data_IF_217486728680
#
_entry.id   IF_217486728680
#
_cell.length_a   1.000
_cell.length_b   1.000
_cell.length_c   1.000
_cell.angle_alpha   90.00
_cell.angle_beta   90.00
_cell.angle_gamma   90.00
#
_symmetry.space_group_name_H-M   'P 1'
#
loop_
_entity.id
_entity.type
_entity.pdbx_description
1 polymer ?
#
# COMPACT_ATOMS: atom_id res chain seq x y z
N UNK A 1 -1.12 -33.92 28.11
CA UNK A 1 -1.58 -33.02 27.22
C UNK A 1 -0.60 -31.70 26.84
N UNK A 2 0.22 -31.60 25.73
CA UNK A 2 0.94 -30.66 25.25
C UNK A 2 0.04 -28.89 25.42
N UNK A 3 -0.04 -28.18 25.45
CA UNK A 3 -0.18 -26.78 25.13
C UNK A 3 0.66 -25.74 23.90
N UNK A 4 -0.47 -26.41 23.19
CA UNK A 4 0.98 -25.07 21.59
C UNK A 4 0.59 -23.59 22.05
N UNK A 5 1.43 -23.25 21.98
CA UNK A 5 1.85 -21.58 21.31
C UNK A 5 2.18 -21.20 20.23
N UNK A 6 1.41 -20.32 19.77
CA UNK A 6 2.21 -19.97 18.07
C UNK A 6 1.90 -17.79 18.45
N UNK A 7 3.06 -17.34 17.41
CA UNK A 7 2.89 -16.10 17.77
C UNK A 7 3.16 -16.00 15.57
N UNK A 8 2.77 -15.00 15.68
CA UNK A 8 3.05 -14.33 14.30
C UNK A 8 4.45 -13.55 14.29
N UNK A 9 5.20 -13.85 13.83
CA UNK A 9 6.77 -13.21 13.65
C UNK A 9 7.02 -12.22 12.56
N UNK A 10 6.14 -12.34 11.19
CA UNK A 10 6.00 -11.24 9.85
C UNK A 10 4.90 -11.95 9.14
N UNK A 11 4.75 -11.29 8.10
CA UNK A 11 3.86 -11.38 7.17
C UNK A 11 4.21 -11.25 5.84
N UNK A 12 4.53 -11.63 4.93
CA UNK A 12 4.80 -11.91 3.37
C UNK A 12 3.79 -11.44 2.53
N UNK A 13 3.65 -10.33 1.81
CA UNK A 13 2.55 -10.16 0.92
C UNK A 13 3.60 -9.40 -0.44
N UNK A 14 2.46 -9.37 -1.58
CA UNK A 14 2.81 -8.49 -2.84
C UNK A 14 1.90 -6.87 -2.58
N UNK A 15 1.98 -6.29 -3.73
CA UNK A 15 1.74 -5.13 -3.13
C UNK A 15 -0.55 -4.77 -2.77
N UNK A 16 -0.76 -5.80 -3.55
CA UNK A 16 -2.21 -5.68 -2.98
C UNK A 16 -2.49 -6.56 -1.77
N UNK A 17 -2.38 -7.65 -1.16
CA UNK A 17 -2.27 -8.02 0.40
C UNK A 17 -1.51 -7.15 1.21
N UNK A 18 -0.46 -6.70 0.64
CA UNK A 18 0.18 -5.41 1.95
C UNK A 18 -0.72 -4.17 2.33
N UNK A 19 -1.73 -3.45 1.09
CA UNK A 19 -2.67 -2.78 1.55
C UNK A 19 -3.46 -3.25 2.41
N UNK A 20 -4.33 -4.21 2.43
CA UNK A 20 -5.26 -4.68 3.34
C UNK A 20 -4.30 -4.99 5.06
N UNK A 21 -3.28 -6.09 4.97
CA UNK A 21 -2.50 -5.94 6.12
C UNK A 21 -1.68 -5.14 6.92
N UNK A 22 -1.57 -3.99 6.05
CA UNK A 22 -0.90 -2.79 6.93
C UNK A 22 -2.20 -2.04 6.94
N UNK A 23 -3.47 -2.30 5.90
CA UNK A 23 -4.34 -1.05 5.95
C UNK A 23 -4.30 0.30 5.77
N UNK A 24 -3.21 0.33 4.93
CA UNK A 24 -2.85 1.19 4.40
C UNK A 24 -3.06 1.63 2.85
N UNK A 25 -3.20 2.47 2.23
CA UNK A 25 -4.01 2.95 0.57
C UNK A 25 -2.44 2.50 0.17
N UNK A 26 -1.97 1.28 -1.19
CA UNK A 26 -0.91 1.26 -1.75
C UNK A 26 -1.44 2.30 -3.60
N UNK A 27 -2.92 2.38 -3.10
CA UNK A 27 -3.29 3.47 -4.52
C UNK A 27 -3.10 5.04 -4.81
N UNK A 28 -2.69 5.58 -5.50
CA UNK A 28 -2.70 6.73 -5.79
C UNK A 28 -1.52 7.76 -5.73
N UNK A 29 -1.04 9.30 -5.33
CA UNK A 29 -0.40 9.63 -5.59
C UNK A 29 0.19 9.94 -3.86
N UNK A 30 -0.67 9.72 -2.86
CA UNK A 30 -0.62 9.72 -1.20
C UNK A 30 -0.30 8.16 -1.20
N UNK A 31 -0.17 6.90 -1.91
CA UNK A 31 0.27 6.03 -1.25
C UNK A 31 1.44 5.73 -0.09
N UNK A 32 2.06 6.25 -0.31
CA UNK A 32 3.56 6.45 0.73
C UNK A 32 3.19 7.22 2.44
N UNK A 33 3.18 6.23 2.99
CA UNK A 33 2.89 6.50 4.39
C UNK A 33 3.69 7.87 4.98
N UNK A 34 5.03 8.08 5.00
CA UNK A 34 5.69 9.10 5.13
C UNK A 34 5.85 10.39 4.78
N UNK A 35 5.35 10.23 3.19
CA UNK A 35 5.55 11.15 2.17
C UNK A 35 3.93 11.75 2.41
N UNK A 36 3.06 11.28 2.25
CA UNK A 36 1.58 11.86 2.37
C UNK A 36 1.24 12.51 1.21
N UNK A 37 1.30 14.17 1.23
CA UNK A 37 0.59 14.67 0.14
C UNK A 37 1.89 15.43 -0.69
N UNK A 38 2.79 15.49 -0.33
CA UNK A 38 3.92 15.88 -1.18
C UNK A 38 5.06 14.83 -1.77
N UNK A 39 4.01 14.55 -2.84
CA UNK A 39 4.82 13.10 -3.55
C UNK A 39 5.81 13.99 -5.11
N UNK A 40 6.27 15.60 -4.92
CA UNK A 40 6.69 16.13 -6.08
C UNK A 40 8.00 15.67 -5.99
N UNK A 41 8.60 15.66 -5.17
CA UNK A 41 10.35 15.65 -4.62
C UNK A 41 10.87 13.99 -4.68
N UNK A 42 11.53 13.43 -5.89
CA UNK A 42 12.17 12.33 -5.60
C UNK A 42 13.79 12.68 -4.93
N UNK A 43 14.34 13.96 -4.57
CA UNK A 43 15.41 14.21 -3.89
C UNK A 43 15.37 14.24 -2.25
N UNK A 44 14.35 13.35 -1.60
CA UNK A 44 14.22 13.80 -0.25
C UNK A 44 15.47 13.40 0.47
N UNK A 45 15.05 13.17 1.98
CA UNK A 45 16.20 12.66 2.83
C UNK A 45 15.08 11.75 3.02
N UNK A 46 15.99 10.56 4.10
CA UNK A 46 14.98 9.47 4.26
C UNK A 46 13.99 10.17 5.43
N UNK A 47 12.68 9.26 4.62
CA UNK A 47 11.61 9.20 5.19
C UNK A 47 11.67 9.17 7.01
N UNK A 48 11.05 9.71 7.99
CA UNK A 48 10.84 9.85 8.78
C UNK A 48 10.48 7.95 9.50
N UNK A 49 10.97 7.51 10.26
CA UNK A 49 10.45 6.02 10.93
C UNK A 49 9.60 6.09 12.12
N UNK A 50 8.13 5.67 11.71
CA UNK A 50 7.42 5.74 12.74
C UNK A 50 7.55 4.32 13.44
N UNK A 51 7.24 4.64 15.00
CA UNK A 51 7.48 3.23 15.86
C UNK A 51 5.88 2.44 15.70
N UNK A 52 6.01 1.61 16.50
CA UNK A 52 4.67 0.50 15.98
C UNK A 52 3.60 0.97 17.11
N UNK A 53 3.89 2.04 18.26
CA UNK A 53 3.04 2.31 19.14
C UNK A 53 2.17 3.55 18.25
N UNK A 54 2.94 4.57 18.07
CA UNK A 54 2.74 5.54 17.23
C UNK A 54 1.73 5.29 16.19
N UNK A 55 2.01 4.04 15.45
CA UNK A 55 0.84 3.73 14.29
C UNK A 55 -0.32 2.95 15.29
N UNK A 56 0.00 2.27 15.91
CA UNK A 56 -1.42 2.07 16.85
C UNK A 56 -1.87 3.14 17.34
N UNK A 57 -1.68 3.93 17.83
CA UNK A 57 -1.90 5.31 18.73
C UNK A 57 -3.33 5.92 17.52
N UNK A 58 -2.20 6.13 16.28
CA UNK A 58 -3.14 6.68 15.16
C UNK A 58 -4.33 6.07 14.88
N UNK A 59 -4.10 4.07 14.56
CA UNK A 59 -5.05 3.27 14.33
C UNK A 59 -6.56 3.15 15.25
N UNK A 60 -6.38 3.60 16.45
CA UNK A 60 -6.48 3.81 17.70
C UNK A 60 -8.05 5.25 17.34
N UNK A 61 -7.13 5.82 17.12
CA UNK A 61 -7.60 7.36 17.23
C UNK A 61 -8.86 7.35 15.76
N UNK A 62 -8.65 6.17 14.96
CA UNK A 62 -9.82 6.64 13.52
C UNK A 62 -10.85 5.23 13.99
N UNK A 63 -11.70 5.89 13.09
CA UNK A 63 -13.14 5.04 13.38
C UNK A 63 -13.25 4.45 11.81
N UNK A 64 -12.71 2.79 12.22
CA UNK A 64 -12.74 2.24 10.61
C UNK A 64 -14.26 1.25 10.68
N UNK A 65 -15.04 1.68 9.46
CA UNK A 65 -16.55 1.06 9.23
C UNK A 65 -15.93 -0.93 9.67
N UNK A 66 -17.03 -1.62 10.07
CA UNK A 66 -16.84 -3.09 9.71
C UNK A 66 -16.11 -3.80 8.17
N UNK A 67 -15.13 -4.44 8.85
CA UNK A 67 -14.96 -5.28 7.49
C UNK A 67 -16.00 -5.82 6.77
N UNK A 68 -15.84 -5.94 5.84
CA UNK A 68 -16.91 -6.17 4.49
C UNK A 68 -17.83 -5.72 3.97
N UNK A 69 -18.50 -4.42 4.68
CA UNK A 69 -19.09 -3.65 3.52
C UNK A 69 -18.58 -2.75 2.59
N UNK A 70 -18.49 -3.47 1.18
CA UNK A 70 -18.27 -2.76 0.31
C UNK A 70 -19.32 -1.51 0.01
N UNK A 71 -18.58 -0.34 0.91
CA UNK A 71 -19.46 0.77 0.78
C UNK A 71 -18.34 1.85 0.34
N UNK A 72 -18.75 2.36 -1.05
CA UNK A 72 -17.87 3.08 -1.58
C UNK A 72 -18.06 4.48 -1.33
N UNK A 73 -17.66 4.34 0.05
CA UNK A 73 -17.66 5.34 1.16
C UNK A 73 -16.32 6.86 0.40
N UNK A 74 -16.71 7.70 0.57
CA UNK A 74 -15.61 8.77 0.31
C UNK A 74 -14.93 8.93 1.12
N UNK A 75 -13.50 8.68 1.49
CA UNK A 75 -12.95 8.81 2.39
C UNK A 75 -12.98 9.92 3.19
N UNK A 76 -12.84 10.17 4.69
CA UNK A 76 -12.70 10.98 5.34
C UNK A 76 -11.35 11.60 5.30
N UNK A 77 -11.34 12.77 5.05
CA UNK A 77 -9.74 13.20 5.28
C UNK A 77 -8.83 13.21 6.36
N UNK A 78 -9.97 12.82 7.59
CA UNK A 78 -9.53 12.53 8.88
C UNK A 78 -8.89 11.34 8.57
N UNK A 79 -9.06 10.32 8.11
CA UNK A 79 -8.35 8.80 8.15
C UNK A 79 -6.85 9.21 7.30
N UNK A 80 -6.19 10.06 7.04
CA UNK A 80 -5.66 10.21 5.77
C UNK A 80 -5.70 9.10 4.38
N UNK A 81 -4.48 8.37 4.50
CA UNK A 81 -4.79 7.20 3.87
C UNK A 81 -4.96 5.56 4.41
N UNK A 82 -5.18 5.62 5.97
CA UNK A 82 -5.36 4.31 6.21
C UNK A 82 -6.84 4.04 5.98
N UNK A 83 -7.18 2.76 5.29
CA UNK A 83 -8.02 2.32 4.54
C UNK A 83 -9.00 1.50 5.71
N UNK A 84 -8.46 0.55 6.60
CA UNK A 84 -8.69 -0.49 7.63
C UNK A 84 -7.96 -0.45 8.62
N UNK A 85 -8.60 -0.83 9.73
CA UNK A 85 -7.49 -1.58 11.20
C UNK A 85 -7.49 -2.96 10.99
N UNK A 86 -6.03 -3.40 10.60
CA UNK A 86 -6.28 -4.96 10.19
C UNK A 86 -6.36 -5.51 11.58
N UNK A 87 -6.52 -6.88 11.59
CA UNK A 87 -6.94 -7.83 12.97
C UNK A 87 -5.65 -8.04 13.83
N UNK A 88 -4.52 -8.14 12.70
CA UNK A 88 -3.44 -8.25 13.26
C UNK A 88 -2.83 -7.26 14.07
N UNK A 89 -3.12 -5.58 14.12
CA UNK A 89 -2.83 -4.87 15.18
C UNK A 89 -3.32 -4.98 16.61
N UNK A 90 -4.29 -6.00 16.40
CA UNK A 90 -4.95 -6.31 17.76
C UNK A 90 -4.16 -7.25 18.47
N UNK A 91 -3.12 -7.76 18.15
CA UNK A 91 -2.18 -8.65 18.64
C UNK A 91 -1.27 -8.15 19.72
N UNK A 92 -1.17 -8.51 20.88
CA UNK A 92 -0.63 -7.40 22.25
C UNK A 92 0.77 -7.06 22.05
N UNK A 93 1.75 -8.03 21.25
CA UNK A 93 3.28 -7.75 20.30
C UNK A 93 3.22 -7.30 19.30
N UNK A 94 2.28 -6.87 18.75
CA UNK A 94 2.72 -6.39 17.24
C UNK A 94 2.98 -5.20 17.04
N UNK A 95 2.60 -4.24 17.71
CA UNK A 95 3.25 -2.76 17.92
C UNK A 95 5.00 -3.05 17.99
N UNK A 96 5.17 -3.96 19.06
CA UNK A 96 6.97 -3.91 19.69
C UNK A 96 7.52 -5.07 18.11
N UNK A 97 6.80 -5.56 17.55
CA UNK A 97 7.94 -6.36 15.75
C UNK A 97 8.05 -4.86 15.18
N UNK A 98 9.81 -5.41 14.76
CA UNK A 98 10.11 -4.62 13.78
C UNK A 98 10.17 -4.70 12.34
N UNK A 99 10.15 -5.89 12.09
CA UNK A 99 9.76 -6.17 10.72
C UNK A 99 8.31 -6.97 10.43
N UNK A 100 7.42 -6.10 10.48
CA UNK A 100 5.48 -6.83 10.41
C UNK A 100 5.02 -7.23 8.93
N UNK A 101 5.88 -6.54 8.17
CA UNK A 101 5.18 -6.55 6.85
C UNK A 101 6.55 -6.75 5.84
N UNK A 102 6.51 -7.91 5.32
CA UNK A 102 7.99 -8.14 4.06
C UNK A 102 7.20 -8.03 2.75
N UNK A 103 7.78 -7.26 1.86
CA UNK A 103 6.93 -7.58 0.63
C UNK A 103 7.36 -8.50 -0.35
N UNK A 104 6.90 -9.27 -0.99
CA UNK A 104 7.24 -10.67 -1.90
C UNK A 104 8.00 -10.04 -2.92
N UNK A 105 9.67 -10.14 -3.11
CA UNK A 105 9.81 -9.33 -4.08
C UNK A 105 9.51 -9.97 -5.26
N UNK A 106 9.36 -11.48 -5.38
CA UNK A 106 9.62 -12.76 -6.54
C UNK A 106 7.77 -11.98 -6.99
N UNK A 107 7.26 -11.71 -6.24
CA UNK A 107 5.55 -11.12 -7.33
C UNK A 107 5.70 -10.23 -7.65
N UNK A 108 6.12 -9.06 -6.98
CA UNK A 108 6.84 -7.53 -7.10
C UNK A 108 7.03 -7.41 -8.48
N UNK A 109 8.28 -8.10 -8.37
CA UNK A 109 9.67 -8.53 -9.45
C UNK A 109 8.48 -9.00 -11.49
N UNK A 110 7.72 -9.70 -10.76
CA UNK A 110 6.94 -10.60 -11.95
C UNK A 110 6.07 -9.40 -12.46
N UNK A 111 5.37 -8.81 -11.14
CA UNK A 111 4.52 -8.30 -11.65
C UNK A 111 5.02 -6.70 -12.56
N UNK A 112 5.86 -6.12 -12.00
CA UNK A 112 6.55 -5.14 -12.77
C UNK A 112 7.05 -5.58 -14.37
N UNK A 113 7.49 -6.61 -14.38
CA UNK A 113 8.17 -7.02 -15.53
C UNK A 113 6.75 -7.42 -16.68
N UNK A 114 6.17 -7.96 -16.23
CA UNK A 114 5.08 -8.43 -17.22
C UNK A 114 3.78 -7.01 -17.37
N UNK A 115 4.08 -5.74 -16.78
CA UNK A 115 3.61 -4.45 -17.22
C UNK A 115 4.55 -3.82 -17.80
N UNK A 116 6.08 -4.16 -17.98
CA UNK A 116 6.90 -3.74 -18.78
C UNK A 116 6.87 -4.41 -20.63
N UNK A 117 7.29 -5.70 -20.37
CA UNK A 117 7.35 -6.57 -21.52
C UNK A 117 6.32 -6.37 -22.22
N UNK A 118 4.98 -6.94 -21.68
CA UNK A 118 3.39 -6.44 -22.76
C UNK A 118 3.75 -5.31 -23.59
N UNK A 119 3.60 -4.06 -23.12
CA UNK A 119 3.58 -2.76 -23.94
C UNK A 119 5.08 -2.98 -25.26
N UNK A 120 6.20 -3.36 -24.53
CA UNK A 120 6.97 -3.57 -25.36
C UNK A 120 7.33 -4.35 -26.49
N UNK A 121 6.71 -5.43 -26.04
CA UNK A 121 6.74 -6.48 -27.39
C UNK A 121 4.96 -6.40 -27.90
N UNK A 122 4.47 -5.16 -28.08
CA UNK A 122 2.97 -5.13 -28.23
C UNK A 122 2.62 -6.54 -28.37
N UNK A 123 2.48 -7.29 -26.98
CA UNK A 123 1.64 -8.44 -26.86
C UNK A 123 0.33 -8.15 -26.46
N UNK A 124 -0.66 -7.88 -27.51
CA UNK A 124 -1.71 -8.01 -27.59
C UNK A 124 -2.83 -8.91 -26.54
N UNK A 125 -3.41 -7.52 -25.68
CA UNK A 125 -3.84 -8.26 -24.14
C UNK A 125 -3.22 -8.10 -22.94
N UNK A 126 -1.89 -7.72 -23.12
CA UNK A 126 -1.17 -7.59 -22.10
C UNK A 126 -0.64 -5.82 -22.30
N UNK A 127 -0.62 -5.05 -23.01
CA UNK A 127 -0.49 -3.54 -22.78
C UNK A 127 -1.26 -2.69 -22.17
N UNK A 128 -0.16 -2.11 -21.36
CA UNK A 128 -0.78 -1.29 -19.77
C UNK A 128 -0.97 0.13 -20.76
N UNK A 129 -0.60 0.58 -22.00
CA UNK A 129 -1.10 1.94 -22.48
C UNK A 129 -2.59 1.73 -23.13
N UNK A 130 -3.32 2.60 -22.09
CA UNK A 130 -4.44 3.02 -22.36
C UNK A 130 -4.66 4.65 -22.46
N UNK A 131 -5.74 4.94 -22.79
CA UNK A 131 -5.82 6.17 -22.85
C UNK A 131 -5.82 6.93 -21.60
N UNK A 132 -6.23 6.42 -20.62
CA UNK A 132 -6.04 7.29 -19.33
C UNK A 132 -4.77 7.22 -18.92
N UNK A 133 -4.25 6.11 -19.48
CA UNK A 133 -2.74 6.30 -18.89
C UNK A 133 -2.06 7.16 -19.73
N UNK A 134 -2.35 7.85 -21.07
CA UNK A 134 -1.96 8.29 -21.92
C UNK A 134 -1.87 10.28 -21.48
N UNK A 135 -3.39 10.21 -20.75
CA UNK A 135 -4.03 11.19 -20.49
C UNK A 135 -2.74 11.83 -19.07
N UNK A 136 -2.60 10.57 -17.98
CA UNK A 136 -1.77 11.31 -17.04
C UNK A 136 -0.46 11.51 -17.12
N UNK A 137 0.25 10.66 -18.40
CA UNK A 137 1.77 11.21 -18.37
C UNK A 137 1.41 12.62 -19.48
N UNK A 138 0.42 13.31 -20.21
CA UNK A 138 0.39 13.99 -20.45
C UNK A 138 0.08 15.39 -19.22
N UNK A 139 -1.02 14.92 -18.58
CA UNK A 139 -0.85 15.55 -16.83
C UNK A 139 0.41 15.90 -16.30
N UNK A 140 1.32 15.03 -16.06
CA UNK A 140 2.57 15.42 -15.71
C UNK A 140 3.37 15.87 -16.27
N UNK A 141 3.36 16.22 -17.74
CA UNK A 141 3.81 16.86 -18.22
C UNK A 141 5.25 16.14 -19.29
N UNK A 142 4.71 15.02 -19.67
CA UNK A 142 6.18 13.84 -19.36
C UNK A 142 5.88 13.43 -21.12
N UNK A 143 4.69 13.61 -21.86
CA UNK A 143 4.13 13.58 -23.08
C UNK A 143 3.50 14.41 -23.73
N UNK A 144 3.48 15.34 -24.75
CA UNK A 144 2.82 16.41 -25.31
C UNK A 144 2.38 15.94 -26.59
N UNK A 145 0.96 16.21 -26.38
CA UNK A 145 0.04 15.91 -27.49
C UNK A 145 -0.92 14.41 -27.26
N UNK A 146 -1.93 13.83 -27.43
CA UNK A 146 -2.50 12.60 -27.60
C UNK A 146 -2.52 12.69 -29.09
#
# INVERSE_FOLDING_TARGET
>A
MFTLRAAVMWTVNDFSAYAMVSGWSTKGYMACPVCKEDVTSERRLKPREWSGDEILEQLNRLDFSPFGKIVSQTRPSTHMNWTQKPMLFELPYWSKLKLRHNLDVMHVEKNVFDTLVGPILDIQGKTKDTIKARLDLERMGIRRGL
#
